data_IF_257785712113
#
_entry.id   IF_257785712113
#
_cell.length_a   1.000
_cell.length_b   1.000
_cell.length_c   1.000
_cell.angle_alpha   90.00
_cell.angle_beta   90.00
_cell.angle_gamma   90.00
#
_symmetry.space_group_name_H-M   'P 1'
#
loop_
_entity.id
_entity.type
_entity.pdbx_description
1 polymer ?
#
# COMPACT_ATOMS: atom_id res chain seq x y z
N UNK A 1 -26.84 -12.25 23.88
CA UNK A 1 -25.43 -12.31 23.11
C UNK A 1 -24.56 -13.53 24.61
N UNK A 2 -25.06 -14.70 24.21
CA UNK A 2 -24.53 -15.70 24.78
C UNK A 2 -22.94 -15.40 25.32
N UNK A 3 -22.50 -15.40 25.78
CA UNK A 3 -20.99 -15.10 26.57
C UNK A 3 -20.46 -17.18 26.29
N UNK A 4 -19.68 -17.17 24.52
CA UNK A 4 -19.60 -18.49 24.50
C UNK A 4 -18.08 -18.56 25.10
N UNK A 5 -17.99 -19.13 25.66
CA UNK A 5 -17.29 -19.36 26.43
C UNK A 5 -15.74 -20.20 25.64
N UNK A 6 -14.59 -19.62 25.39
CA UNK A 6 -13.83 -19.88 24.02
C UNK A 6 -13.49 -21.45 24.44
N UNK A 7 -13.17 -21.74 25.89
CA UNK A 7 -12.56 -22.71 26.43
C UNK A 7 -13.82 -24.01 25.95
N UNK A 8 -15.29 -24.10 25.94
CA UNK A 8 -16.00 -24.93 25.71
C UNK A 8 -16.23 -25.11 24.11
N UNK A 9 -15.84 -24.30 23.84
CA UNK A 9 -16.03 -24.18 21.90
C UNK A 9 -14.48 -25.14 21.68
N UNK A 10 -13.33 -24.72 22.20
CA UNK A 10 -12.19 -25.11 22.18
C UNK A 10 -12.23 -27.47 22.70
N UNK A 11 -12.46 -27.40 23.85
CA UNK A 11 -13.31 -28.96 24.20
C UNK A 11 -14.15 -29.85 23.28
N UNK A 12 -15.24 -28.89 22.60
CA UNK A 12 -16.05 -29.68 21.95
C UNK A 12 -15.48 -30.27 20.63
N UNK A 13 -15.14 -28.76 19.73
CA UNK A 13 -14.06 -29.01 18.37
C UNK A 13 -13.16 -30.34 18.74
N UNK A 14 -12.43 -30.42 20.00
CA UNK A 14 -11.38 -31.66 19.80
C UNK A 14 -12.04 -33.50 19.73
N UNK A 15 -13.29 -32.91 19.79
CA UNK A 15 -14.27 -34.17 20.19
C UNK A 15 -14.19 -35.01 18.99
N UNK A 16 -14.74 -36.32 18.34
CA UNK A 16 -15.24 -37.26 17.35
C UNK A 16 -16.80 -36.93 18.04
N UNK A 17 -17.32 -36.52 18.66
CA UNK A 17 -18.76 -36.17 18.43
C UNK A 17 -19.24 -35.20 17.62
N UNK A 18 -19.97 -36.10 16.49
CA UNK A 18 -20.43 -34.52 15.20
C UNK A 18 -21.46 -34.19 15.56
N UNK A 19 -22.63 -33.99 16.55
CA UNK A 19 -23.44 -33.23 17.16
C UNK A 19 -22.53 -32.04 18.28
N UNK A 20 -21.49 -32.54 18.71
CA UNK A 20 -21.54 -31.56 19.34
C UNK A 20 -19.96 -30.92 18.37
N UNK A 21 -19.17 -31.33 17.93
CA UNK A 21 -18.32 -30.76 16.67
C UNK A 21 -18.79 -29.63 16.14
N UNK A 22 -20.17 -30.08 14.89
CA UNK A 22 -21.20 -28.99 14.07
C UNK A 22 -21.15 -27.74 14.82
N UNK A 23 -22.12 -27.90 15.95
CA UNK A 23 -22.30 -26.40 16.67
C UNK A 23 -20.70 -25.89 17.35
N UNK A 24 -20.22 -26.61 17.34
CA UNK A 24 -18.94 -26.11 18.05
C UNK A 24 -18.05 -24.96 17.39
N UNK A 25 -18.06 -25.19 16.14
CA UNK A 25 -17.63 -24.94 14.37
C UNK A 25 -18.19 -23.75 14.63
N UNK A 26 -19.58 -23.65 14.47
CA UNK A 26 -20.41 -22.75 14.30
C UNK A 26 -20.48 -21.80 15.00
N UNK A 27 -20.42 -21.92 16.32
CA UNK A 27 -20.10 -20.97 17.92
C UNK A 27 -18.42 -20.30 17.33
N UNK A 28 -17.37 -21.24 17.34
CA UNK A 28 -16.53 -20.87 16.69
C UNK A 28 -15.90 -19.45 15.59
N UNK A 29 -17.03 -19.53 14.53
CA UNK A 29 -17.43 -18.50 13.73
C UNK A 29 -17.68 -17.26 14.23
N UNK A 30 -18.78 -17.49 15.14
CA UNK A 30 -19.59 -16.46 15.53
C UNK A 30 -18.54 -15.76 16.56
N UNK A 31 -17.12 -16.38 17.45
CA UNK A 31 -16.45 -15.77 17.85
C UNK A 31 -15.42 -14.74 17.37
N UNK A 32 -14.78 -15.64 16.08
CA UNK A 32 -13.85 -14.96 15.36
C UNK A 32 -14.10 -13.80 14.61
N UNK A 33 -15.41 -14.07 14.07
CA UNK A 33 -16.53 -12.79 13.50
C UNK A 33 -16.52 -11.91 14.55
N UNK A 34 -17.00 -11.72 16.06
CA UNK A 34 -16.86 -10.78 16.93
C UNK A 34 -15.17 -10.01 17.39
N UNK A 35 -14.11 -11.08 17.05
CA UNK A 35 -12.98 -10.43 17.73
C UNK A 35 -12.68 -9.47 16.03
N UNK A 36 -12.85 -10.29 15.17
CA UNK A 36 -12.53 -9.36 13.57
C UNK A 36 -13.00 -8.20 13.96
N UNK A 37 -14.45 -8.31 14.28
CA UNK A 37 -15.74 -6.39 14.77
C UNK A 37 -14.76 -5.85 15.61
N UNK A 38 -13.78 -6.47 16.62
CA UNK A 38 -13.18 -5.34 17.36
C UNK A 38 -12.03 -4.89 17.22
N UNK A 39 -11.49 -5.89 16.26
CA UNK A 39 -10.38 -5.62 15.92
C UNK A 39 -10.17 -4.52 14.68
N UNK A 40 -11.04 -4.83 13.79
CA UNK A 40 -11.63 -3.15 13.14
C UNK A 40 -11.45 -2.10 13.68
N UNK A 41 -13.08 -2.20 14.41
CA UNK A 41 -13.14 -1.06 15.13
C UNK A 41 -11.93 0.13 15.75
N UNK A 42 -10.57 -1.18 16.55
CA UNK A 42 -9.43 -0.76 17.11
C UNK A 42 -8.97 1.27 15.87
N UNK A 43 -9.68 1.02 14.60
CA UNK A 43 -8.73 1.31 13.54
C UNK A 43 -9.23 2.99 14.23
N UNK A 44 -10.54 2.66 14.54
CA UNK A 44 -11.25 4.49 14.62
C UNK A 44 -10.65 4.73 15.80
N UNK A 45 -10.32 3.89 16.71
CA UNK A 45 -10.40 4.43 18.42
C UNK A 45 -8.79 4.54 18.85
N UNK A 46 -7.99 3.75 18.37
CA UNK A 46 -6.64 3.33 19.22
C UNK A 46 -5.88 4.97 19.12
N UNK A 47 -5.15 5.20 19.79
CA UNK A 47 -4.05 6.09 19.23
C UNK A 47 -3.03 5.70 18.83
N UNK A 48 -2.75 4.90 18.44
CA UNK A 48 -1.62 3.80 17.26
C UNK A 48 -2.26 3.34 16.24
N UNK A 49 -3.36 4.01 15.26
CA UNK A 49 -4.12 3.36 14.41
C UNK A 49 -3.21 2.15 13.28
N UNK A 50 -2.12 3.17 13.26
CA UNK A 50 -1.26 2.71 11.65
C UNK A 50 -0.63 1.47 12.61
N UNK A 51 -0.37 1.28 13.67
CA UNK A 51 0.59 -0.19 14.48
C UNK A 51 -0.71 -1.04 14.71
N UNK A 52 -2.25 -0.90 14.67
CA UNK A 52 -3.35 -1.71 13.79
C UNK A 52 -3.67 -2.56 13.21
N UNK A 53 -3.41 -1.14 11.98
CA UNK A 53 -3.33 -1.42 10.96
C UNK A 53 -2.15 -2.91 10.38
N UNK A 54 -0.93 -2.40 10.80
CA UNK A 54 -0.02 -3.29 10.10
C UNK A 54 -0.47 -4.98 10.63
N UNK A 55 -1.08 -5.24 11.95
CA UNK A 55 -1.55 -6.61 12.19
C UNK A 55 -2.62 -6.74 12.09
N UNK A 56 -3.50 -6.07 11.29
CA UNK A 56 -4.63 -6.81 11.11
C UNK A 56 -5.04 -7.65 9.89
N UNK A 57 -3.94 -7.90 9.01
CA UNK A 57 -3.62 -8.66 8.00
C UNK A 57 -3.51 -10.18 8.83
N UNK A 58 -3.32 -10.53 10.16
CA UNK A 58 -2.85 -11.41 10.16
C UNK A 58 -4.30 -12.43 10.90
N UNK A 59 -5.49 -11.31 10.91
CA UNK A 59 -6.17 -11.86 10.95
C UNK A 59 -6.94 -12.30 9.46
N UNK A 60 -6.54 -12.50 8.25
CA UNK A 60 -6.88 -12.89 7.26
C UNK A 60 -8.29 -12.53 6.80
N UNK A 61 -9.04 -13.22 5.51
CA UNK A 61 -9.99 -12.63 4.91
C UNK A 61 -11.37 -12.46 6.10
N UNK A 62 -11.35 -12.68 7.08
CA UNK A 62 -12.29 -12.66 7.87
C UNK A 62 -12.59 -11.28 8.04
N UNK A 63 -11.39 -10.21 8.31
CA UNK A 63 -11.77 -8.96 8.62
C UNK A 63 -12.16 -7.96 7.07
N UNK A 64 -12.18 -9.00 6.52
CA UNK A 64 -12.57 -7.73 4.89
C UNK A 64 -13.68 -7.01 5.06
N UNK A 65 -14.81 -8.09 4.91
CA UNK A 65 -16.27 -7.45 5.10
C UNK A 65 -16.26 -5.96 5.95
N UNK A 66 -15.40 -6.45 7.22
CA UNK A 66 -15.78 -5.40 8.34
C UNK A 66 -15.15 -3.79 7.58
N UNK A 67 -13.86 -4.58 7.38
CA UNK A 67 -12.52 -3.15 6.56
C UNK A 67 -13.53 -2.66 5.66
N UNK A 68 -14.38 -3.53 4.38
CA UNK A 68 -14.69 -2.41 3.49
C UNK A 68 -16.29 -1.65 3.87
N UNK A 69 -16.83 -2.21 5.24
CA UNK A 69 -17.62 -1.55 5.92
C UNK A 69 -17.26 -0.60 6.67
N UNK A 70 -15.99 -0.53 7.21
CA UNK A 70 -15.50 0.60 7.97
C UNK A 70 -14.98 1.60 7.28
N UNK A 71 -14.49 1.34 6.02
CA UNK A 71 -13.95 2.09 5.01
C UNK A 71 -15.32 3.26 4.53
N UNK A 72 -16.24 2.59 4.18
CA UNK A 72 -17.32 3.16 3.15
C UNK A 72 -17.92 4.35 4.52
N UNK A 73 -17.92 3.78 6.01
CA UNK A 73 -19.14 4.19 6.96
C UNK A 73 -18.19 5.55 7.59
N UNK A 74 -16.89 5.82 7.52
CA UNK A 74 -15.58 6.44 8.45
C UNK A 74 -15.61 7.90 7.35
N UNK A 75 -15.88 9.12 7.91
CA UNK A 75 -15.39 10.27 7.81
C UNK A 75 -14.49 10.81 8.25
N UNK A 76 -13.57 10.02 8.75
CA UNK A 76 -12.04 10.37 9.22
C UNK A 76 -11.11 9.53 8.05
N UNK A 77 -9.87 10.56 7.41
CA UNK A 77 -9.18 10.25 6.66
C UNK A 77 -8.02 9.25 6.67
N UNK A 78 -7.42 9.12 7.81
CA UNK A 78 -6.39 8.56 8.55
C UNK A 78 -7.08 7.07 8.16
N UNK A 79 -8.75 6.92 9.18
CA UNK A 79 -8.85 5.88 9.11
C UNK A 79 -9.05 5.15 8.12
N UNK A 80 -10.13 6.00 6.56
CA UNK A 80 -9.84 5.26 5.49
C UNK A 80 -8.69 5.41 4.91
N UNK A 81 -7.92 5.92 4.69
CA UNK A 81 -6.38 5.83 4.32
C UNK A 81 -6.10 4.41 4.74
N UNK A 82 -5.91 4.14 6.44
CA UNK A 82 -5.13 2.90 6.88
C UNK A 82 -6.16 1.74 6.29
N UNK A 83 -7.91 1.75 6.41
CA UNK A 83 -8.32 0.80 5.76
C UNK A 83 -8.63 0.47 4.36
N UNK A 84 -8.19 1.01 3.68
CA UNK A 84 -7.97 0.97 2.44
C UNK A 84 -6.63 0.48 1.90
N UNK A 85 -5.56 0.99 2.42
CA UNK A 85 -4.40 0.27 2.58
C UNK A 85 -4.40 -1.45 3.19
N UNK A 86 -5.11 -1.88 4.33
CA UNK A 86 -5.42 -3.14 4.58
C UNK A 86 -6.06 -3.57 3.10
N UNK A 87 -7.26 -3.35 3.23
CA UNK A 87 -7.80 -3.67 2.27
C UNK A 87 -7.22 -4.11 0.80
N UNK A 88 -6.09 -2.91 0.50
CA UNK A 88 -5.26 -3.25 -0.52
C UNK A 88 -3.95 -4.69 -0.79
N UNK A 89 -3.77 -4.76 0.76
CA UNK A 89 -2.95 -6.33 0.78
C UNK A 89 -3.64 -7.00 0.39
N UNK A 90 -5.06 -7.04 0.53
CA UNK A 90 -6.08 -8.51 0.62
C UNK A 90 -6.61 -8.45 -1.00
N UNK A 91 -5.85 -7.70 -1.87
CA UNK A 91 -6.45 -7.47 -3.04
C UNK A 91 -7.71 -6.96 -3.41
N UNK A 92 -7.98 -6.23 -2.74
CA UNK A 92 -9.59 -5.43 -2.62
C UNK A 92 -8.75 -3.82 -3.30
N UNK A 93 -9.46 -3.70 -4.15
CA UNK A 93 -9.41 -2.10 -4.85
C UNK A 93 -10.82 -1.16 -4.40
N UNK A 94 -11.58 -1.60 -4.03
CA UNK A 94 -12.33 -0.78 -3.55
C UNK A 94 -11.72 1.33 -2.82
N UNK A 95 -10.10 0.78 -2.23
CA UNK A 95 -10.00 1.58 -1.43
C UNK A 95 -9.03 2.34 -2.46
N UNK A 96 -8.62 2.07 -3.80
CA UNK A 96 -7.40 2.32 -4.64
C UNK A 96 -7.71 4.66 -4.49
N UNK A 97 -9.30 4.80 -5.00
CA UNK A 97 -9.46 6.03 -5.50
C UNK A 97 -8.86 6.88 -4.10
N UNK A 98 -9.41 6.57 -2.93
CA UNK A 98 -8.55 7.44 -1.81
C UNK A 98 -7.11 7.21 -1.57
N UNK A 99 -7.05 5.84 -1.95
CA UNK A 99 -4.91 6.09 -1.83
C UNK A 99 -4.53 6.70 -3.06
N UNK A 100 -4.73 6.84 -4.08
CA UNK A 100 -4.60 8.19 -5.18
C UNK A 100 -4.50 9.34 -4.74
N UNK A 101 -6.03 9.70 -4.33
CA UNK A 101 -5.96 11.02 -3.54
C UNK A 101 -4.90 11.00 -2.22
N UNK A 102 -4.93 10.32 -1.72
CA UNK A 102 -3.92 10.58 -0.59
C UNK A 102 -2.24 10.62 -0.83
N UNK A 103 -1.97 10.30 -1.77
CA UNK A 103 -0.61 10.11 -2.32
C UNK A 103 -0.53 11.45 -3.01
N UNK A 104 -1.60 12.35 -3.32
CA UNK A 104 -1.77 13.65 -3.71
C UNK A 104 -1.71 14.73 -2.76
N UNK A 105 -2.72 14.23 -1.62
CA UNK A 105 -2.50 15.25 -0.60
C UNK A 105 -2.35 15.20 1.03
N UNK A 106 -1.97 13.81 1.05
CA UNK A 106 -2.19 13.78 2.63
C UNK A 106 -0.53 13.92 3.04
N UNK A 107 -0.11 14.38 4.51
CA UNK A 107 1.11 14.81 4.74
C UNK A 107 1.58 13.62 5.48
N UNK A 108 1.09 12.62 5.99
CA UNK A 108 1.74 11.43 6.51
C UNK A 108 2.19 10.75 6.34
N UNK A 109 1.26 9.95 5.31
CA UNK A 109 0.77 8.14 4.92
C UNK A 109 1.08 8.59 3.17
N UNK A 110 1.64 9.42 2.75
CA UNK A 110 1.51 10.10 1.00
C UNK A 110 2.54 8.93 0.79
N UNK A 111 3.74 9.10 1.09
CA UNK A 111 5.00 8.26 0.99
C UNK A 111 5.05 6.74 1.06
N UNK A 112 3.94 6.10 1.93
CA UNK A 112 3.89 4.83 2.46
C UNK A 112 2.78 4.32 1.45
N UNK A 113 1.64 5.06 1.45
CA UNK A 113 0.73 5.00 0.34
C UNK A 113 1.20 4.92 -1.23
N UNK A 114 2.07 5.36 -1.72
CA UNK A 114 2.87 5.33 -2.87
C UNK A 114 3.37 4.14 -2.65
N UNK A 115 4.33 4.13 -2.21
CA UNK A 115 5.20 2.81 -2.27
C UNK A 115 4.28 1.33 -2.01
N UNK A 116 3.18 1.17 -1.54
CA UNK A 116 2.34 -0.21 -1.37
C UNK A 116 1.47 -0.23 -2.31
N UNK A 117 1.22 1.20 -3.50
CA UNK A 117 0.41 1.02 -4.93
C UNK A 117 1.43 0.40 -5.87
N UNK A 118 2.81 1.16 -5.76
CA UNK A 118 3.96 0.65 -6.49
C UNK A 118 4.47 -0.97 -6.33
N UNK A 119 4.31 -1.36 -5.07
CA UNK A 119 4.27 -2.51 -4.67
C UNK A 119 3.91 -3.69 -5.47
N UNK A 120 2.29 -3.30 -5.50
CA UNK A 120 0.98 -4.20 -6.39
C UNK A 120 1.28 -3.73 -7.74
N UNK A 121 2.02 -2.81 -8.70
CA UNK A 121 1.84 -2.61 -9.76
C UNK A 121 0.89 -1.35 -10.21
N UNK A 122 0.37 -0.54 -9.10
CA UNK A 122 -1.16 0.33 -9.42
C UNK A 122 -0.59 1.45 -10.32
N UNK A 123 -0.49 1.18 -11.67
CA UNK A 123 0.00 2.50 -12.61
C UNK A 123 -0.73 3.96 -12.39
N UNK A 124 -2.26 3.48 -12.28
CA UNK A 124 -2.54 4.61 -11.72
C UNK A 124 -2.30 5.93 -10.91
N UNK A 125 -0.86 5.05 -10.07
CA UNK A 125 -0.09 6.12 -8.99
C UNK A 125 0.49 6.58 -9.81
N UNK A 126 0.97 6.73 -11.23
CA UNK A 126 1.77 7.50 -11.82
C UNK A 126 1.68 9.15 -11.62
N UNK A 127 0.69 9.15 -12.03
CA UNK A 127 -0.08 11.20 -12.08
C UNK A 127 0.21 11.46 -10.48
N UNK A 128 -0.62 10.45 -9.80
CA UNK A 128 -0.74 11.66 -8.52
C UNK A 128 0.86 11.86 -7.89
N UNK A 129 1.91 10.64 -7.86
CA UNK A 129 2.91 10.76 -7.74
C UNK A 129 3.71 11.89 -8.18
N UNK A 130 3.30 12.55 -9.63
CA UNK A 130 3.93 13.11 -10.10
C UNK A 130 3.80 14.16 -9.78
N UNK A 131 2.72 14.61 -9.74
CA UNK A 131 1.72 15.82 -9.02
C UNK A 131 1.96 16.38 -7.38
N UNK A 132 2.61 15.12 -6.69
CA UNK A 132 2.70 15.44 -5.60
C UNK A 132 4.24 15.52 -5.47
N UNK A 133 5.38 15.38 -6.35
CA UNK A 133 6.33 15.91 -6.35
C UNK A 133 6.74 16.77 -6.69
N UNK A 134 5.87 17.97 -7.59
CA UNK A 134 6.19 19.41 -8.32
C UNK A 134 5.30 19.98 -7.04
N UNK A 135 4.55 19.93 -6.33
CA UNK A 135 3.84 20.66 -5.24
C UNK A 135 4.57 20.54 -4.16
N UNK A 136 5.64 19.50 -3.45
CA UNK A 136 6.02 19.06 -2.17
C UNK A 136 7.42 19.83 -2.02
N UNK A 137 7.70 20.15 -0.69
CA UNK A 137 8.72 20.84 -0.45
C UNK A 137 10.31 19.65 -0.51
N UNK A 138 11.38 20.27 -1.26
CA UNK A 138 12.11 19.24 -1.29
C UNK A 138 13.08 18.84 0.24
N UNK A 139 12.37 19.89 1.19
CA UNK A 139 13.02 19.49 2.39
C UNK A 139 12.66 18.36 3.05
N UNK A 140 11.37 17.87 2.44
CA UNK A 140 10.61 16.71 2.93
C UNK A 140 11.18 15.40 2.33
N UNK A 141 12.55 15.24 2.73
CA UNK A 141 13.47 14.61 1.77
C UNK A 141 12.77 12.84 1.88
N UNK A 142 12.17 12.43 2.83
CA UNK A 142 12.11 11.50 3.06
C UNK A 142 10.79 10.93 1.81
N UNK A 143 9.98 11.93 1.92
CA UNK A 143 8.45 11.73 1.01
C UNK A 143 8.94 11.90 -0.36
N UNK A 144 9.80 12.82 -0.91
CA UNK A 144 10.18 12.64 -2.01
C UNK A 144 11.15 11.46 -2.63
N UNK A 145 11.75 11.33 -1.65
CA UNK A 145 12.88 9.71 -2.01
C UNK A 145 11.46 8.98 -2.37
N UNK A 146 10.56 8.82 -1.27
CA UNK A 146 9.75 7.47 -1.26
C UNK A 146 8.66 7.67 -2.68
N UNK A 147 8.38 8.77 -3.39
CA UNK A 147 7.48 9.20 -4.28
C UNK A 147 8.72 8.89 -5.98
N UNK A 148 9.60 9.05 -5.47
CA UNK A 148 11.15 8.79 -6.61
C UNK A 148 11.31 7.00 -6.52
N UNK A 149 11.06 6.40 -5.54
CA UNK A 149 11.47 5.37 -5.52
C UNK A 149 10.14 4.58 -5.94
N UNK A 150 9.09 4.82 -5.52
CA UNK A 150 7.52 4.16 -6.40
C UNK A 150 7.22 4.40 -7.60
N UNK A 151 7.45 5.91 -7.98
CA UNK A 151 7.51 6.13 -9.35
C UNK A 151 8.53 5.17 -10.16
N UNK A 152 9.91 5.16 -9.74
CA UNK A 152 10.47 4.47 -10.35
C UNK A 152 9.98 2.78 -10.52
N UNK A 153 9.45 2.52 -9.72
CA UNK A 153 9.21 0.67 -9.40
C UNK A 153 8.41 0.67 -10.43
N UNK A 154 7.34 1.93 -10.69
CA UNK A 154 6.02 1.84 -11.74
C UNK A 154 6.27 1.81 -13.23
N UNK A 155 7.82 1.79 -13.10
CA UNK A 155 8.25 2.52 -14.62
C UNK A 155 7.77 3.82 -15.16
N UNK A 156 7.65 4.68 -14.60
CA UNK A 156 7.35 5.88 -14.32
C UNK A 156 8.25 6.98 -15.41
N UNK A 157 8.13 7.84 -16.12
CA UNK A 157 9.02 9.08 -16.80
C UNK A 157 8.63 10.00 -16.02
N UNK A 158 10.02 10.55 -15.38
CA UNK A 158 9.78 12.28 -15.04
C UNK A 158 10.01 13.10 -16.08
N UNK A 159 8.77 13.80 -16.24
CA UNK A 159 8.67 15.22 -16.78
C UNK A 159 9.66 15.90 -16.73
N UNK A 160 10.27 16.71 -18.11
CA UNK A 160 11.54 17.50 -17.95
C UNK A 160 11.16 18.79 -16.88
N UNK A 161 10.04 19.08 -16.92
CA UNK A 161 10.36 20.27 -15.68
C UNK A 161 10.56 19.67 -13.62
N UNK A 162 9.95 18.43 -13.84
CA UNK A 162 10.70 18.00 -12.43
C UNK A 162 12.36 17.46 -12.56
N UNK A 163 12.50 17.29 -13.45
CA UNK A 163 13.81 16.87 -14.06
C UNK A 163 14.94 17.71 -13.57
N UNK A 164 14.63 19.05 -13.92
CA UNK A 164 15.42 20.03 -13.64
C UNK A 164 15.08 20.54 -12.29
N UNK A 165 13.58 20.84 -11.76
CA UNK A 165 13.59 20.68 -10.20
C UNK A 165 14.77 20.02 -9.31
N UNK A 166 14.83 18.61 -9.37
CA UNK A 166 15.59 17.88 -8.81
C UNK A 166 16.42 17.85 -9.11
N UNK A 167 17.39 18.18 -10.43
CA UNK A 167 18.53 18.33 -10.79
C UNK A 167 19.42 19.80 -10.10
N UNK A 168 18.77 20.86 -9.58
CA UNK A 168 19.33 22.11 -8.93
C UNK A 168 20.03 21.76 -7.84
N UNK A 169 21.35 23.35 -7.54
CA UNK A 169 22.33 22.75 -6.81
C UNK A 169 21.71 22.91 -5.11
N UNK A 170 20.42 23.44 -5.10
CA UNK A 170 20.06 23.06 -3.36
C UNK A 170 19.42 22.06 -3.40
N UNK A 171 19.08 21.38 -4.07
CA UNK A 171 18.28 19.97 -3.68
C UNK A 171 19.52 18.96 -2.78
N UNK A 172 18.63 18.54 -1.93
CA UNK A 172 19.42 17.69 -1.08
C UNK A 172 20.02 16.67 -1.78
N UNK A 173 21.12 16.27 -1.25
CA UNK A 173 22.02 14.81 -1.91
C UNK A 173 21.48 13.49 -1.69
N UNK A 174 20.53 13.32 -1.14
CA UNK A 174 19.85 12.03 -1.18
C UNK A 174 18.73 11.91 -2.40
N UNK A 175 17.86 12.92 -2.47
CA UNK A 175 17.30 13.11 -3.62
C UNK A 175 17.79 13.09 -4.97
N UNK A 176 19.02 14.10 -5.12
CA UNK A 176 19.59 13.74 -6.25
C UNK A 176 20.17 12.42 -6.66
N UNK A 177 20.57 12.02 -5.49
CA UNK A 177 21.18 10.39 -5.67
C UNK A 177 20.01 9.08 -6.12
N UNK A 178 18.87 9.50 -5.37
CA UNK A 178 17.56 8.67 -5.53
C UNK A 178 17.59 8.72 -7.42
N UNK A 179 17.40 9.84 -7.73
CA UNK A 179 17.14 10.57 -9.34
C UNK A 179 18.35 9.89 -10.16
N UNK A 180 19.11 10.24 -9.71
CA UNK A 180 20.25 9.66 -10.67
C UNK A 180 20.77 8.17 -11.11
N UNK A 181 20.28 7.45 -9.83
CA UNK A 181 20.43 5.87 -9.50
C UNK A 181 18.99 5.23 -9.88
N UNK A 182 18.14 5.75 -10.08
CA UNK A 182 16.36 4.91 -10.87
C UNK A 182 16.10 5.57 -11.93
N UNK A 183 16.43 7.19 -11.91
CA UNK A 183 15.47 7.55 -13.27
C UNK A 183 16.25 8.43 -13.95
N UNK A 184 17.31 8.66 -14.08
CA UNK A 184 18.01 9.51 -14.96
C UNK A 184 19.09 8.68 -16.46
N UNK A 185 18.66 7.48 -16.07
CA UNK A 185 19.21 6.15 -17.22
C UNK A 185 17.74 5.99 -18.04
N UNK A 186 16.58 6.41 -17.90
CA UNK A 186 15.27 5.90 -18.35
C UNK A 186 15.04 6.99 -19.89
N UNK A 187 15.16 5.96 -21.19
CA UNK A 187 15.01 6.44 -22.05
C UNK A 187 13.92 7.34 -22.26
N UNK A 188 14.42 8.83 -22.64
CA UNK A 188 12.77 9.71 -23.09
C UNK A 188 12.55 9.60 -24.34
N UNK A 189 10.60 9.14 -24.52
CA UNK A 189 9.87 8.98 -26.02
C UNK A 189 10.12 10.46 -26.48
N UNK A 190 10.72 11.74 -26.22
CA UNK A 190 10.22 13.11 -26.69
C UNK A 190 11.56 13.23 -27.39
N UNK A 191 12.88 11.90 -27.65
CA UNK A 191 13.86 12.38 -28.55
C UNK A 191 13.58 12.13 -29.49
N UNK A 192 13.80 13.06 -31.03
CA UNK A 192 13.31 12.04 -32.40
C UNK A 192 14.31 11.46 -33.19
N UNK A 193 15.41 11.14 -32.58
CA UNK A 193 16.04 10.00 -33.23
C UNK A 193 16.19 8.53 -32.53
N UNK A 194 15.47 7.70 -33.15
CA UNK A 194 15.41 5.90 -32.61
C UNK A 194 16.07 5.37 -33.59
N UNK A 195 16.48 5.93 -34.44
CA UNK A 195 17.71 5.50 -35.48
C UNK A 195 19.01 5.04 -34.50
N UNK A 196 19.71 5.50 -34.04
CA UNK A 196 20.97 5.61 -33.59
C UNK A 196 21.39 5.09 -32.58
N UNK A 197 20.73 4.00 -31.86
CA UNK A 197 20.84 2.89 -30.48
C UNK A 197 22.05 2.00 -31.11
N UNK A 198 23.16 1.55 -31.12
CA UNK A 198 24.02 0.18 -31.03
C UNK A 198 23.08 -0.79 -31.05
N UNK A 199 22.79 -2.00 -32.02
CA UNK A 199 22.36 -3.20 -31.65
C UNK A 199 22.39 -3.98 -30.42
N UNK A 200 24.15 -3.29 -30.06
CA UNK A 200 25.02 -4.53 -29.31
C UNK A 200 24.84 -4.73 -27.67
N UNK A 201 23.94 -4.19 -26.98
CA UNK A 201 23.93 -4.53 -25.94
C UNK A 201 22.59 -5.23 -25.43
N UNK A 202 22.42 -5.92 -26.38
CA UNK A 202 20.63 -6.74 -26.08
C UNK A 202 21.08 -8.09 -25.58
N UNK A 203 22.26 -8.69 -25.70
CA UNK A 203 22.57 -9.61 -25.11
C UNK A 203 23.24 -10.11 -23.72
N UNK A 204 22.64 -9.80 -22.60
CA UNK A 204 23.02 -10.58 -21.58
C UNK A 204 22.35 -12.10 -21.42
N UNK A 205 23.10 -13.27 -21.73
CA UNK A 205 23.20 -14.49 -21.63
C UNK A 205 22.86 -14.91 -19.93
N UNK A 206 21.48 -15.36 -20.47
CA UNK A 206 20.97 -16.59 -19.03
C UNK A 206 22.22 -17.65 -19.28
N UNK A 207 22.99 -17.74 -18.39
CA UNK A 207 23.62 -18.99 -17.61
C UNK A 207 22.91 -19.68 -16.38
N UNK A 208 22.41 -20.55 -16.82
CA UNK A 208 21.78 -21.54 -15.61
C UNK A 208 23.01 -22.14 -15.19
N UNK A 209 23.17 -22.37 -14.08
CA UNK A 209 24.04 -23.54 -12.80
C UNK A 209 23.01 -23.25 -11.59
#
# INVERSE_FOLDING_TARGET
MTHSNLNSVLEDLGTTQIEKQVPALEQAVDIVDSIAIQAVAALRTSPNRFLVAERLKRFGSVIVPHLEKLFQESDDSETQILAALVLLQFNSRVGVPCLLDAVTQDKYYAGLVAEHLAKLGIKEANEPILNRLRTCHLKEVDLVVNLLDALAKLGGILPSDLQQRLSAADVPWQIRTVYQNNLATLPNPESPDLNDYPKDKLTLTFKAY
#
